data_IF_407842383107
#
_entry.id   IF_407842383107
#
_cell.length_a   1.000
_cell.length_b   1.000
_cell.length_c   1.000
_cell.angle_alpha   90.00
_cell.angle_beta   90.00
_cell.angle_gamma   90.00
#
_symmetry.space_group_name_H-M   'P 1'
#
loop_
_entity.id
_entity.type
_entity.pdbx_description
1 polymer ?
#
# COMPACT_ATOMS: atom_id res chain seq x y z
N UNK A 1 -19.10 3.06 -4.92
CA UNK A 1 -18.64 3.37 -3.42
C UNK A 1 -19.62 3.56 -2.88
N UNK A 2 -19.81 2.83 -1.61
CA UNK A 2 -20.24 3.45 -0.98
C UNK A 2 -20.18 4.96 -0.36
N UNK A 3 -20.52 5.55 -1.25
CA UNK A 3 -21.10 7.00 -0.18
C UNK A 3 -21.81 7.10 1.08
N UNK A 4 -21.44 6.60 1.72
CA UNK A 4 -21.92 6.59 3.48
C UNK A 4 -22.22 8.30 3.95
N UNK A 5 -22.22 9.13 2.43
CA UNK A 5 -23.03 10.21 2.61
C UNK A 5 -22.56 11.40 3.43
N UNK A 6 -21.49 11.02 4.40
CA UNK A 6 -20.94 11.39 5.28
C UNK A 6 -20.31 13.00 5.47
N UNK A 7 -19.82 13.05 4.52
CA UNK A 7 -18.98 14.26 3.96
C UNK A 7 -18.29 13.95 2.60
N UNK A 8 -18.09 15.20 1.98
CA UNK A 8 -17.44 15.65 0.73
C UNK A 8 -15.62 15.22 0.72
N UNK A 9 -15.40 15.83 1.70
CA UNK A 9 -14.26 15.39 2.62
C UNK A 9 -13.64 13.97 2.74
N UNK A 10 -14.26 13.28 3.19
CA UNK A 10 -14.23 11.58 3.16
C UNK A 10 -14.41 11.07 1.82
N UNK A 11 -15.18 11.68 1.00
CA UNK A 11 -15.20 10.95 -0.13
C UNK A 11 -14.35 11.05 -1.30
N UNK A 12 -13.67 11.96 -0.85
CA UNK A 12 -12.65 12.34 -1.82
C UNK A 12 -11.11 11.94 -1.01
N UNK A 13 -10.77 10.86 -0.11
CA UNK A 13 -10.11 10.43 0.63
C UNK A 13 -10.14 9.38 -0.11
N UNK A 14 -10.94 8.88 -1.43
CA UNK A 14 -11.06 7.21 -0.94
C UNK A 14 -11.28 6.75 -2.51
N UNK A 15 -10.27 5.97 -3.40
CA UNK A 15 -10.41 5.49 -4.80
C UNK A 15 -11.53 4.85 -5.10
N UNK A 16 -12.24 4.01 -4.33
CA UNK A 16 -13.22 3.43 -4.23
C UNK A 16 -13.39 2.06 -4.26
N UNK A 17 -12.03 1.39 -4.36
CA UNK A 17 -11.50 0.00 -4.21
C UNK A 17 -11.35 -0.18 -2.75
N UNK A 18 -11.44 -1.33 -1.81
CA UNK A 18 -10.91 -1.51 -0.70
C UNK A 18 -11.04 -2.85 -0.21
N UNK A 19 -9.86 -3.49 0.55
CA UNK A 19 -9.89 -4.43 1.29
C UNK A 19 -11.56 -5.02 1.99
N UNK A 20 -11.65 -6.32 1.89
CA UNK A 20 -13.19 -6.68 2.67
C UNK A 20 -13.23 -8.06 3.08
N UNK A 21 -13.50 -8.12 4.10
CA UNK A 21 -14.01 -9.24 4.30
C UNK A 21 -15.40 -9.35 4.83
N UNK A 22 -15.64 -10.94 3.72
CA UNK A 22 -16.76 -11.02 2.87
C UNK A 22 -17.55 -11.90 4.75
N UNK A 23 -17.37 -11.69 6.30
CA UNK A 23 -18.16 -12.43 7.26
C UNK A 23 -17.94 -11.22 7.93
N UNK A 24 -17.71 -10.13 8.03
CA UNK A 24 -17.58 -8.65 8.39
C UNK A 24 -16.55 -8.45 9.82
N UNK A 25 -15.42 -9.46 9.35
CA UNK A 25 -14.48 -9.94 10.39
C UNK A 25 -12.94 -8.83 9.92
N UNK A 26 -12.28 -9.33 10.72
CA UNK A 26 -10.98 -8.36 10.66
C UNK A 26 -10.64 -8.54 8.94
N UNK A 27 -9.93 -7.68 8.50
CA UNK A 27 -9.52 -7.77 7.17
C UNK A 27 -7.98 -8.13 7.22
N UNK A 28 -7.66 -9.27 6.83
CA UNK A 28 -6.31 -9.99 6.83
C UNK A 28 -5.66 -9.44 5.44
N UNK A 29 -4.51 -8.81 5.06
CA UNK A 29 -3.71 -8.51 4.31
C UNK A 29 -2.53 -9.26 4.47
N UNK A 30 -1.90 -10.39 3.54
CA UNK A 30 -0.87 -10.82 3.42
C UNK A 30 -0.05 -9.99 2.37
N UNK A 31 1.35 -9.48 3.21
CA UNK A 31 2.57 -9.31 2.11
C UNK A 31 3.51 -9.85 2.22
N UNK A 32 4.48 -10.14 1.35
CA UNK A 32 5.53 -10.19 0.86
C UNK A 32 6.50 -9.02 0.71
N UNK A 33 8.05 -8.94 1.38
CA UNK A 33 9.14 -7.88 1.03
C UNK A 33 9.85 -8.81 0.36
N UNK A 34 10.14 -7.86 -0.75
CA UNK A 34 10.74 -8.74 -1.89
C UNK A 34 12.12 -7.81 -2.20
N UNK A 35 12.71 -8.77 -2.94
CA UNK A 35 14.00 -7.92 -3.41
C UNK A 35 14.45 -9.19 -4.64
N UNK A 36 16.02 -8.39 -5.39
CA UNK A 36 16.31 -8.97 -6.75
C UNK A 36 15.36 -8.55 -7.85
N UNK A 37 15.47 -9.88 -8.66
CA UNK A 37 14.45 -9.21 -10.16
C UNK A 37 13.27 -9.38 -9.88
N UNK A 38 12.40 -8.36 -10.54
CA UNK A 38 11.34 -8.08 -10.80
C UNK A 38 10.53 -9.09 -11.58
N UNK A 39 9.72 -10.25 -11.10
CA UNK A 39 9.20 -11.01 -12.30
C UNK A 39 7.60 -10.27 -12.99
N UNK A 40 7.43 -9.42 -12.39
CA UNK A 40 6.51 -8.66 -13.76
C UNK A 40 6.65 -7.32 -14.46
N UNK A 41 8.05 -7.23 -14.22
CA UNK A 41 9.06 -6.23 -15.19
C UNK A 41 8.46 -4.41 -14.79
N UNK A 42 7.73 -4.31 -13.58
CA UNK A 42 7.80 -3.12 -13.34
C UNK A 42 8.26 -2.42 -12.64
N UNK A 43 9.72 -3.15 -12.02
CA UNK A 43 10.60 -2.57 -11.30
C UNK A 43 11.98 -2.65 -12.54
N UNK A 44 12.40 -1.66 -13.07
CA UNK A 44 13.60 -2.10 -14.54
C UNK A 44 15.00 -2.44 -13.89
N UNK A 45 14.75 -2.09 -12.26
CA UNK A 45 16.50 -2.63 -12.07
C UNK A 45 16.35 -3.69 -11.11
N UNK A 46 14.80 -4.00 -10.84
CA UNK A 46 14.17 -5.23 -9.17
C UNK A 46 14.45 -4.03 -7.55
N UNK A 47 14.56 -5.05 -7.05
CA UNK A 47 14.39 -4.36 -5.36
C UNK A 47 16.14 -4.72 -4.64
N UNK A 48 16.22 -3.57 -3.85
CA UNK A 48 17.22 -4.13 -2.86
C UNK A 48 17.13 -4.78 -2.29
N UNK A 49 18.07 -5.59 -1.26
CA UNK A 49 17.46 -6.27 -0.08
C UNK A 49 16.99 -5.02 0.96
N UNK A 50 16.21 -5.76 1.76
CA UNK A 50 15.96 -4.88 2.55
C UNK A 50 17.09 -5.09 4.33
N UNK A 51 17.04 -4.05 4.93
CA UNK A 51 17.85 -3.89 5.74
C UNK A 51 17.01 -4.05 6.96
N UNK A 52 17.30 -4.46 8.25
CA UNK A 52 16.60 -4.55 9.67
C UNK A 52 16.02 -3.71 10.17
N UNK A 53 16.34 -2.35 9.64
CA UNK A 53 15.84 -0.84 10.07
C UNK A 53 14.28 -0.39 9.48
N UNK A 54 14.88 -1.22 8.28
CA UNK A 54 13.53 -0.83 7.16
C UNK A 54 12.30 -1.40 7.13
N UNK A 55 12.63 -3.11 7.39
CA UNK A 55 11.78 -3.64 8.08
C UNK A 55 11.01 -3.72 8.99
N UNK A 56 11.85 -3.27 10.03
CA UNK A 56 11.25 -2.44 11.73
C UNK A 56 10.06 -1.51 11.31
N UNK A 57 10.56 -0.39 10.53
CA UNK A 57 9.77 0.88 10.36
C UNK A 57 8.82 0.31 9.14
N UNK A 58 8.79 -0.67 8.56
CA UNK A 58 7.14 -1.11 7.93
C UNK A 58 6.08 -1.54 8.65
N UNK A 59 6.89 -2.25 9.59
CA UNK A 59 6.32 -2.81 10.47
C UNK A 59 5.48 -1.93 11.54
N UNK A 60 6.10 -1.05 11.74
CA UNK A 60 5.58 0.02 12.93
C UNK A 60 4.57 0.71 12.26
N UNK A 61 4.86 1.25 10.71
CA UNK A 61 3.51 1.34 9.93
C UNK A 61 2.55 1.06 9.33
N UNK A 62 2.67 -0.19 9.23
CA UNK A 62 1.34 -1.15 9.58
C UNK A 62 0.57 -1.05 10.90
N UNK A 63 1.68 -1.22 11.70
CA UNK A 63 0.78 -1.29 13.14
C UNK A 63 -0.15 0.47 13.49
N UNK A 64 0.09 0.96 12.83
CA UNK A 64 -0.67 2.41 12.97
C UNK A 64 -1.69 2.50 12.38
N UNK A 65 -1.81 1.44 11.10
CA UNK A 65 -2.80 1.31 10.39
C UNK A 65 -3.55 0.16 10.80
N UNK A 66 -3.64 -0.81 11.75
CA UNK A 66 -4.10 -1.80 12.52
C UNK A 66 -4.04 -0.97 13.88
N UNK A 67 -3.80 -0.10 13.93
CA UNK A 67 -4.60 0.38 15.69
C UNK A 67 -5.52 1.41 15.58
N UNK A 68 -6.11 1.87 13.93
CA UNK A 68 -7.32 2.72 13.72
C UNK A 68 -7.83 1.88 12.90
N UNK A 69 -8.10 0.63 12.11
CA UNK A 69 -8.74 -0.08 11.28
C UNK A 69 -9.00 -1.09 11.70
N UNK A 70 -9.85 -1.97 11.03
CA UNK A 70 -10.31 -3.34 11.37
C UNK A 70 -9.01 -4.04 10.42
N UNK A 71 -8.44 -4.11 10.30
CA UNK A 71 -7.29 -4.64 9.24
C UNK A 71 -5.77 -5.46 10.40
N UNK A 72 -5.22 -6.55 9.87
CA UNK A 72 -4.23 -7.30 10.21
C UNK A 72 -3.28 -7.45 9.30
N UNK A 73 -2.17 -6.99 9.24
CA UNK A 73 -1.23 -7.50 7.79
C UNK A 73 -0.20 -8.46 8.41
N UNK A 74 0.18 -9.36 7.84
CA UNK A 74 0.17 -11.27 8.19
C UNK A 74 1.66 -11.30 7.03
N UNK A 75 3.05 -10.78 7.67
CA UNK A 75 4.29 -11.42 6.59
C UNK A 75 3.90 -12.71 5.83
N UNK A 76 4.00 -13.18 4.89
CA UNK A 76 4.53 -14.80 4.19
C UNK A 76 5.37 -14.37 2.95
N UNK A 77 6.44 -15.42 3.01
CA UNK A 77 7.26 -15.63 1.86
C UNK A 77 6.29 -16.05 0.49
N UNK A 78 4.85 -16.32 0.59
CA UNK A 78 4.38 -16.76 -0.88
C UNK A 78 4.73 -16.11 -1.82
N UNK A 79 4.48 -16.14 -2.76
CA UNK A 79 4.52 -15.50 -4.52
C UNK A 79 3.12 -15.06 -4.45
N UNK A 80 1.92 -15.82 -3.57
CA UNK A 80 0.74 -15.30 -3.75
C UNK A 80 0.04 -14.30 -2.69
N UNK A 81 1.19 -13.67 -2.45
CA UNK A 81 0.51 -12.57 -1.02
C UNK A 81 -0.23 -11.71 -1.76
N UNK A 82 -0.73 -11.06 -1.15
CA UNK A 82 -1.54 -9.83 -1.88
C UNK A 82 -0.87 -8.66 -1.73
N UNK A 83 0.37 -8.51 -1.28
CA UNK A 83 0.97 -7.22 -1.78
C UNK A 83 2.49 -7.45 -1.73
N UNK A 84 3.22 -7.30 -2.71
CA UNK A 84 4.63 -6.97 -2.22
C UNK A 84 5.15 -5.61 -2.20
N UNK A 85 6.11 -5.22 -1.06
CA UNK A 85 6.71 -4.58 -0.28
C UNK A 85 8.23 -4.29 -1.08
N UNK A 86 8.50 -3.34 -1.80
CA UNK A 86 9.92 -3.38 -2.59
C UNK A 86 10.72 -1.71 -2.00
N UNK A 87 11.65 -1.93 -2.02
CA UNK A 87 12.79 -0.68 -2.25
C UNK A 87 13.67 -1.19 -3.17
N UNK A 88 13.49 0.25 -4.29
CA UNK A 88 14.31 0.04 -5.09
C UNK A 88 15.05 1.05 -5.15
N UNK A 89 15.30 1.90 -6.53
CA UNK A 89 16.07 2.91 -7.00
C UNK A 89 15.20 4.02 -7.58
N UNK A 90 15.90 4.98 -8.06
CA UNK A 90 14.82 5.95 -8.14
C UNK A 90 13.99 6.11 -8.86
N UNK A 91 14.53 5.04 -10.13
CA UNK A 91 13.82 4.47 -11.23
C UNK A 91 12.97 3.99 -11.19
N UNK A 92 12.74 2.88 -10.39
CA UNK A 92 11.82 1.51 -10.39
C UNK A 92 10.85 2.44 -9.40
N UNK A 93 10.66 3.45 -8.26
CA UNK A 93 10.21 4.30 -7.91
C UNK A 93 9.39 5.88 -8.77
N UNK A 94 9.76 5.34 -10.18
CA UNK A 94 9.41 6.45 -11.20
C UNK A 94 9.70 7.95 -10.22
N UNK A 95 10.90 8.25 -9.84
CA UNK A 95 11.63 9.33 -9.41
C UNK A 95 10.62 9.98 -8.26
N UNK A 96 9.69 9.36 -7.37
CA UNK A 96 9.03 9.69 -6.46
C UNK A 96 9.48 9.71 -5.17
N UNK A 97 8.95 9.82 -3.85
CA UNK A 97 9.49 8.51 -2.58
C UNK A 97 8.88 7.03 -2.52
N UNK A 98 8.08 7.09 -3.16
CA UNK A 98 7.22 5.91 -3.47
C UNK A 98 5.78 6.09 -4.13
N UNK A 99 5.34 4.92 -4.46
CA UNK A 99 4.49 4.44 -5.08
C UNK A 99 4.10 3.38 -4.91
N UNK A 100 2.36 3.19 -4.47
CA UNK A 100 1.54 2.07 -4.20
C UNK A 100 0.54 1.60 -5.18
N UNK A 101 0.39 0.50 -5.80
CA UNK A 101 -1.19 0.16 -6.41
C UNK A 101 -2.37 0.12 -5.20
N UNK A 102 -3.64 0.68 -5.74
CA UNK A 102 -5.09 0.40 -5.00
C UNK A 102 -5.31 -0.60 -4.86
N UNK A 103 -6.20 -1.30 -3.88
CA UNK A 103 -6.99 -2.36 -3.41
C UNK A 103 -8.03 -1.92 -4.49
N UNK A 104 -7.84 -2.98 -5.56
CA UNK A 104 -9.35 -3.23 -6.63
C UNK A 104 -8.86 -2.36 -7.95
N UNK A 105 -7.65 -1.68 -8.06
CA UNK A 105 -7.59 -1.27 -9.34
C UNK A 105 -6.30 -1.96 -9.98
N UNK A 106 -5.05 -2.74 -8.73
CA UNK A 106 -3.88 -3.58 -9.46
C UNK A 106 -4.42 -4.81 -9.62
N UNK A 107 -3.63 -5.57 -10.38
CA UNK A 107 -3.25 -7.42 -10.58
C UNK A 107 -2.74 -7.59 -9.17
N UNK A 108 -2.89 -8.51 -8.71
CA UNK A 108 -2.37 -9.31 -7.58
C UNK A 108 -1.75 -9.80 -7.87
N UNK A 109 -0.08 -9.90 -6.90
CA UNK A 109 0.48 -9.04 -5.95
C UNK A 109 0.04 -7.63 -5.93
N UNK A 110 -0.53 -6.73 -5.17
CA UNK A 110 -0.36 -5.23 -5.62
C UNK A 110 1.11 -4.82 -4.97
N UNK A 111 1.67 -4.14 -5.60
CA UNK A 111 2.89 -3.32 -5.42
C UNK A 111 3.05 -1.96 -4.31
N UNK A 112 3.57 -2.00 -4.00
CA UNK A 112 4.08 -1.20 -2.92
C UNK A 112 5.47 -0.71 -2.81
N UNK A 113 6.16 0.21 -3.08
CA UNK A 113 7.40 0.60 -3.66
C UNK A 113 8.01 2.16 -2.98
N UNK A 114 9.42 1.47 -2.60
CA UNK A 114 9.58 2.83 -1.62
C UNK A 114 11.27 2.91 -2.41
N UNK A 115 11.68 4.59 -2.69
CA UNK A 115 13.13 5.02 -3.37
C UNK A 115 13.90 5.05 -1.75
N UNK A 116 14.57 3.78 -2.40
CA UNK A 116 15.79 3.56 -1.23
C UNK A 116 17.15 4.66 -2.10
N UNK A 117 17.08 5.23 -3.09
CA UNK A 117 18.33 6.16 -3.36
C UNK A 117 17.71 7.35 -3.10
N UNK A 118 16.56 7.75 -2.31
CA UNK A 118 15.96 9.45 -1.77
C UNK A 118 17.15 9.38 -0.45
N UNK A 119 17.28 10.80 -0.78
CA UNK A 119 18.50 11.33 0.34
C UNK A 119 17.80 11.26 1.65
N UNK A 120 16.25 11.39 2.00
CA UNK A 120 15.53 10.97 3.01
C UNK A 120 15.53 9.01 3.44
N UNK A 121 15.59 8.25 2.78
CA UNK A 121 15.35 7.26 3.18
C UNK A 121 17.00 6.83 3.54
N UNK A 122 16.96 7.15 5.41
CA UNK A 122 17.93 6.40 5.81
C UNK A 122 17.48 6.34 7.25
N UNK A 123 18.08 5.52 8.52
CA UNK A 123 17.57 4.72 9.66
C UNK A 123 16.90 6.16 10.53
N UNK A 124 17.35 6.92 10.76
CA UNK A 124 16.74 8.46 11.66
C UNK A 124 15.63 8.75 11.13
N UNK A 125 15.29 8.53 9.98
CA UNK A 125 13.80 9.28 8.95
C UNK A 125 12.87 8.62 9.08
N UNK A 126 13.64 6.94 8.87
CA UNK A 126 12.49 5.75 9.38
C UNK A 126 11.86 5.72 10.57
N UNK A 127 12.59 5.97 11.70
CA UNK A 127 12.32 6.12 13.43
C UNK A 127 10.63 6.89 13.03
N UNK A 128 9.89 6.23 13.66
CA UNK A 128 8.13 7.31 14.33
C UNK A 128 8.19 8.80 13.95
N UNK A 129 7.55 9.07 13.28
CA UNK A 129 7.86 10.58 12.72
C UNK A 129 8.61 11.71 11.82
N UNK A 130 9.64 10.34 11.45
CA UNK A 130 10.58 10.78 10.37
C UNK A 130 10.19 10.69 8.76
N UNK A 131 10.49 11.81 8.30
CA UNK A 131 10.26 12.00 7.05
C UNK A 131 10.07 10.66 6.07
N UNK A 132 10.81 9.61 6.27
CA UNK A 132 10.81 8.30 5.33
C UNK A 132 9.51 7.48 6.03
N UNK A 133 9.32 7.38 7.65
CA UNK A 133 8.52 6.87 8.06
C UNK A 133 6.98 6.78 7.45
N UNK A 134 7.05 8.63 7.22
CA UNK A 134 5.33 9.37 6.93
C UNK A 134 5.44 8.73 5.50
N UNK A 135 6.54 8.45 4.13
CA UNK A 135 6.14 7.93 3.47
C UNK A 135 5.62 6.82 3.55
N UNK A 136 6.45 5.89 4.00
CA UNK A 136 5.88 4.54 4.16
C UNK A 136 4.25 3.99 5.03
N UNK A 137 4.08 5.05 6.14
CA UNK A 137 2.37 5.10 6.24
C UNK A 137 1.69 6.07 5.03
N UNK A 138 1.91 6.68 3.81
CA UNK A 138 1.40 7.52 3.07
C UNK A 138 0.90 6.27 1.88
N UNK A 139 1.87 5.52 1.46
CA UNK A 139 1.97 4.44 0.63
C UNK A 139 1.09 3.26 0.52
N UNK A 140 1.12 2.94 2.27
CA UNK A 140 0.34 2.14 2.83
C UNK A 140 -1.04 2.41 2.74
N UNK A 141 -1.01 3.99 2.82
CA UNK A 141 -2.96 4.27 2.82
C UNK A 141 -3.56 4.28 1.21
N UNK A 142 -2.71 4.24 -0.08
CA UNK A 142 -2.59 4.19 -1.21
C UNK A 142 -3.27 2.18 -1.51
N UNK A 143 -2.19 1.36 -0.60
CA UNK A 143 -2.58 0.14 -0.89
C UNK A 143 -3.95 -0.18 -0.16
N UNK A 144 -4.09 0.40 1.05
CA UNK A 144 -5.78 0.44 1.96
C UNK A 144 -6.82 1.00 0.74
N UNK A 145 -6.68 1.45 0.00
CA UNK A 145 -7.66 2.18 -1.03
C UNK A 145 -8.02 3.34 -1.06
N UNK A 146 -6.91 4.63 -0.48
CA UNK A 146 -6.96 5.79 0.34
C UNK A 146 -6.42 6.63 -0.89
N UNK A 147 -6.68 7.87 -1.30
CA UNK A 147 -6.39 8.36 -2.59
C UNK A 147 -5.88 9.70 -1.92
N UNK A 148 -5.78 10.47 -2.69
CA UNK A 148 -4.98 11.97 -2.45
C UNK A 148 -6.47 12.42 -2.64
N UNK A 149 -6.52 14.17 -1.58
CA UNK A 149 -8.34 15.22 -1.82
C UNK A 149 -8.05 15.49 -2.92
N UNK A 150 -6.95 15.65 -4.00
CA UNK A 150 -6.76 16.88 -5.33
C UNK A 150 -6.73 15.63 -6.24
N UNK A 151 -6.65 14.35 -6.30
CA UNK A 151 -6.22 13.35 -7.33
C UNK A 151 -7.49 13.24 -8.34
N UNK A 152 -8.70 14.26 -7.93
CA UNK A 152 -10.21 13.87 -8.33
C UNK A 152 -10.24 12.65 -8.27
N UNK A 153 -9.25 11.53 -7.68
CA UNK A 153 -9.87 9.94 -7.30
C UNK A 153 -10.85 9.26 -7.14
N UNK A 154 -11.46 8.55 -7.93
CA UNK A 154 -12.42 7.36 -7.57
C UNK A 154 -13.95 8.28 -7.04
N UNK A 155 -14.23 9.53 -6.80
CA UNK A 155 -15.56 9.46 -6.22
C UNK A 155 -16.30 10.07 -6.95
N UNK A 156 -16.47 10.96 -7.51
CA UNK A 156 -17.83 11.60 -8.24
C UNK A 156 -18.42 10.68 -9.29
N UNK A 157 -17.17 9.66 -10.19
CA UNK A 157 -17.54 9.01 -11.31
C UNK A 157 -17.38 7.52 -10.98
N UNK A 158 -17.58 7.33 -9.68
CA UNK A 158 -17.19 5.88 -9.12
C UNK A 158 -19.15 5.02 -9.55
N UNK A 159 -19.61 5.88 -10.38
CA UNK A 159 -21.03 4.82 -10.75
C UNK A 159 -20.51 4.64 -12.00
N UNK A 160 -19.71 4.90 -12.80
CA UNK A 160 -18.67 4.14 -13.93
C UNK A 160 -17.75 3.10 -14.02
N UNK A 161 -17.04 2.98 -12.84
CA UNK A 161 -16.55 1.40 -12.15
C UNK A 161 -17.30 0.73 -11.20
N UNK A 162 -18.09 -0.98 -11.31
CA UNK A 162 -18.17 -1.45 -10.09
C UNK A 162 -17.49 -1.71 -9.16
N UNK A 163 -17.54 -1.63 -8.01
CA UNK A 163 -16.46 -1.55 -6.74
C UNK A 163 -15.79 -2.97 -6.69
N UNK A 164 -14.42 -2.89 -7.25
CA UNK A 164 -14.01 -4.41 -7.33
C UNK A 164 -13.64 -4.49 -5.75
N UNK A 165 -15.17 -5.66 -5.41
CA UNK A 165 -14.55 -6.08 -3.96
C UNK A 165 -13.58 -7.41 -4.59
N UNK A 166 -12.61 -7.31 -3.68
CA UNK A 166 -11.58 -8.78 -2.90
C UNK A 166 -12.27 -9.80 -2.56
N UNK A 167 -13.23 -10.55 -2.83
CA UNK A 167 -13.71 -11.37 -2.21
C UNK A 167 -12.28 -12.42 -1.62
N UNK A 168 -11.97 -12.39 -0.59
CA UNK A 168 -11.53 -13.98 -0.11
C UNK A 168 -12.39 -15.10 0.23
N UNK A 169 -12.02 -15.99 -0.44
CA UNK A 169 -12.39 -17.03 0.01
C UNK A 169 -11.79 -17.51 1.60
N UNK A 170 -12.10 -18.20 2.37
CA UNK A 170 -11.71 -17.87 3.58
C UNK A 170 -10.47 -19.19 3.53
N UNK A 171 -9.36 -19.15 4.08
CA UNK A 171 -8.59 -20.28 4.42
C UNK A 171 -8.87 -21.33 4.59
#
# INVERSE_FOLDING_TARGET
TPTNGASPYVDSLVWGGAWRDTNGGTVTISYAVKSGGDPNGLLPNGGYNWFGYETAALSAAMATWEAVANIDFISTSSAQADAWMWVTDASGASGALGWSEVAGYGNEPLYTVFNGDDATWWSSSLLQGGYAFVTIIHELGHLLGLAHPHDGGGAPDATALPPMLKQRAPL
#
